data_IF_600321493449
#
_entry.id   IF_600321493449
#
_cell.length_a   1.000
_cell.length_b   1.000
_cell.length_c   1.000
_cell.angle_alpha   90.00
_cell.angle_beta   90.00
_cell.angle_gamma   90.00
#
_symmetry.space_group_name_H-M   'P 1'
#
loop_
_entity.id
_entity.type
_entity.pdbx_description
1 polymer ?
#
# COMPACT_ATOMS: atom_id res chain seq x y z
N UNK A 1 -30.82 4.36 27.97
CA UNK A 1 -29.56 3.93 28.59
C UNK A 1 -29.28 2.48 29.53
N UNK A 2 -28.31 2.04 29.06
CA UNK A 2 -27.56 1.73 29.91
C UNK A 2 -26.10 1.72 29.32
N UNK A 3 -24.74 2.07 30.36
CA UNK A 3 -23.81 1.56 29.72
C UNK A 3 -22.77 1.06 30.48
N UNK A 4 -21.47 -0.40 29.50
CA UNK A 4 -21.52 -1.31 29.47
C UNK A 4 -19.56 -0.95 29.16
N UNK A 5 -18.55 -1.04 30.47
CA UNK A 5 -17.33 -0.67 30.16
C UNK A 5 -16.29 -1.23 29.46
N UNK A 6 -15.87 -0.75 28.13
CA UNK A 6 -14.83 -0.76 27.92
C UNK A 6 -13.43 -1.34 28.24
N UNK A 7 -13.01 -2.32 28.82
CA UNK A 7 -11.16 -2.68 29.18
C UNK A 7 -10.63 -3.38 28.10
N UNK A 8 -10.71 -2.17 26.86
CA UNK A 8 -9.64 -2.66 25.89
C UNK A 8 -8.23 -2.00 26.06
N UNK A 9 -7.58 -3.08 26.21
CA UNK A 9 -5.92 -3.02 25.98
C UNK A 9 -5.55 -1.86 24.65
N UNK A 10 -5.21 -0.73 24.79
CA UNK A 10 -4.43 0.26 24.03
C UNK A 10 -2.91 -0.15 23.91
N UNK A 11 -3.34 -1.18 23.26
CA UNK A 11 -2.48 -1.82 22.38
C UNK A 11 -2.07 -0.84 20.73
N UNK A 12 -1.55 0.04 20.92
CA UNK A 12 -1.72 1.51 20.14
C UNK A 12 -0.72 0.63 18.41
N UNK A 13 -1.99 0.55 17.94
CA UNK A 13 -2.07 0.53 16.60
C UNK A 13 -1.42 1.90 15.63
N UNK A 14 0.12 2.07 15.88
CA UNK A 14 0.47 2.64 14.94
C UNK A 14 0.57 3.12 13.44
N UNK A 15 -0.57 3.80 13.22
CA UNK A 15 -0.67 3.96 11.48
C UNK A 15 0.15 5.63 11.48
N UNK A 16 1.20 5.15 10.19
CA UNK A 16 1.38 5.57 9.45
C UNK A 16 0.84 6.01 8.11
N UNK A 17 1.12 7.58 7.86
CA UNK A 17 1.05 7.87 6.22
C UNK A 17 1.84 8.33 5.48
N UNK A 18 2.84 7.78 4.20
CA UNK A 18 4.03 8.41 3.84
C UNK A 18 3.07 9.00 1.80
N UNK A 19 4.04 10.04 1.81
CA UNK A 19 3.64 10.51 0.41
C UNK A 19 5.13 10.31 -0.38
N UNK A 20 5.29 10.07 -1.52
CA UNK A 20 6.23 10.01 -2.71
C UNK A 20 5.86 10.73 -3.67
N UNK A 21 6.87 11.37 -4.05
CA UNK A 21 6.65 11.68 -5.49
C UNK A 21 8.18 11.48 -6.43
N UNK A 22 7.38 11.09 -7.44
CA UNK A 22 8.61 10.47 -8.75
C UNK A 22 8.69 11.38 -9.94
N UNK A 23 9.83 11.94 -10.29
CA UNK A 23 10.17 11.97 -11.39
C UNK A 23 10.35 11.41 -12.37
N UNK A 24 9.67 11.38 -13.67
CA UNK A 24 10.19 10.56 -14.87
C UNK A 24 10.34 11.04 -15.48
N UNK A 25 11.13 10.79 -16.80
CA UNK A 25 11.75 11.95 -17.92
C UNK A 25 10.94 11.44 -19.40
N UNK A 26 10.07 10.15 -19.01
CA UNK A 26 9.34 9.52 -20.24
C UNK A 26 8.47 8.92 -18.97
N UNK A 27 7.02 9.00 -18.90
CA UNK A 27 6.11 8.57 -18.31
C UNK A 27 5.38 7.50 -19.03
N UNK A 28 5.50 7.05 -20.84
CA UNK A 28 4.86 6.60 -21.30
C UNK A 28 5.44 5.32 -21.48
N UNK A 29 6.51 5.22 -20.61
CA UNK A 29 7.33 3.32 -20.37
C UNK A 29 7.13 2.78 -19.17
N UNK A 30 6.27 3.26 -18.35
CA UNK A 30 6.09 2.79 -17.01
C UNK A 30 5.06 2.05 -16.99
N UNK A 31 5.57 0.57 -17.14
CA UNK A 31 4.68 -0.20 -16.93
C UNK A 31 4.36 -1.29 -15.97
N UNK A 32 5.34 -0.82 -14.79
CA UNK A 32 5.66 -1.65 -13.59
C UNK A 32 5.82 -0.85 -12.29
N UNK A 33 5.74 -0.87 -11.61
CA UNK A 33 5.83 -0.46 -10.13
C UNK A 33 6.51 -1.98 -9.19
N UNK A 34 7.58 -1.89 -8.90
CA UNK A 34 8.49 -2.86 -7.59
C UNK A 34 8.06 -2.21 -6.11
N UNK A 35 7.34 -3.26 -5.13
CA UNK A 35 7.43 -2.46 -4.13
C UNK A 35 8.80 -3.41 -3.24
N UNK A 36 9.59 -2.30 -2.89
CA UNK A 36 10.61 -2.95 -2.13
C UNK A 36 10.30 -2.49 -0.24
N UNK A 37 9.18 -2.25 -0.18
CA UNK A 37 9.18 -2.45 1.16
C UNK A 37 8.89 -3.67 2.16
N UNK A 38 8.06 -4.31 1.79
CA UNK A 38 8.71 -6.25 2.29
C UNK A 38 9.84 -6.60 2.62
N UNK A 39 10.53 -6.51 1.94
CA UNK A 39 12.04 -6.65 2.21
C UNK A 39 12.52 -5.66 3.42
N UNK A 40 11.98 -4.16 3.27
CA UNK A 40 12.41 -3.59 4.75
C UNK A 40 11.88 -3.66 5.69
N UNK A 41 10.83 -4.66 5.13
CA UNK A 41 9.82 -4.21 6.67
C UNK A 41 9.27 -5.93 6.66
N UNK A 42 9.61 -7.18 7.35
CA UNK A 42 9.62 -8.21 7.22
C UNK A 42 7.73 -8.62 7.69
N UNK A 43 7.83 -7.77 8.31
CA UNK A 43 6.19 -7.72 9.19
C UNK A 43 4.72 -7.33 8.12
N UNK A 44 5.45 -6.91 7.17
CA UNK A 44 4.01 -6.45 6.04
C UNK A 44 3.79 -7.78 5.42
N UNK A 45 2.79 -8.10 5.53
CA UNK A 45 2.33 -9.65 5.21
C UNK A 45 1.33 -9.21 3.44
N UNK A 46 0.84 -8.02 3.86
CA UNK A 46 -0.24 -7.55 2.45
C UNK A 46 -0.28 -5.88 2.33
N UNK A 47 -0.11 -5.35 1.15
CA UNK A 47 -0.58 -4.44 0.57
C UNK A 47 -1.77 -4.21 0.03
N UNK A 48 -2.36 -3.20 0.09
CA UNK A 48 -3.44 -2.73 -0.73
C UNK A 48 -3.15 -1.60 -1.24
N UNK A 49 -3.16 -1.69 -2.66
CA UNK A 49 -2.83 -0.98 -3.84
C UNK A 49 -3.77 -0.71 -4.24
N UNK A 50 -4.36 0.88 -5.01
CA UNK A 50 -5.12 1.64 -5.94
C UNK A 50 -4.31 2.43 -6.58
N UNK A 51 -4.37 2.59 -7.56
CA UNK A 51 -3.99 3.35 -8.97
C UNK A 51 -5.00 4.25 -9.79
N UNK A 52 -4.63 5.26 -10.32
CA UNK A 52 -5.41 6.08 -11.45
C UNK A 52 -4.44 6.37 -12.06
N UNK A 53 -4.69 5.88 -13.32
CA UNK A 53 -3.13 5.97 -14.66
C UNK A 53 -4.58 6.20 -15.80
N UNK A 54 -3.64 7.62 -17.15
CA UNK A 54 -4.37 7.69 -18.26
C UNK A 54 -4.94 6.25 -18.72
N UNK A 55 -4.65 5.33 -18.67
CA UNK A 55 -4.85 3.91 -19.14
C UNK A 55 -6.75 3.45 -18.49
N UNK A 56 -6.29 3.96 -16.93
CA UNK A 56 -7.80 3.77 -16.22
C UNK A 56 -7.30 3.64 -14.65
N UNK A 57 -8.13 2.95 -14.34
CA UNK A 57 -7.47 3.07 -12.67
C UNK A 57 -8.05 1.62 -12.03
N UNK A 58 -7.52 1.18 -11.03
CA UNK A 58 -7.58 -0.46 -10.43
C UNK A 58 -7.22 -0.53 -8.69
N UNK A 59 -7.52 -1.68 -8.25
CA UNK A 59 -7.21 -2.15 -7.47
C UNK A 59 -6.29 -3.72 -7.25
N UNK A 60 -5.73 -3.82 -6.57
CA UNK A 60 -5.46 -5.19 -6.31
C UNK A 60 -4.07 -5.67 -4.83
N UNK A 61 -3.97 -6.46 -4.77
CA UNK A 61 -3.38 -6.63 -3.53
C UNK A 61 -1.50 -7.81 -3.52
N UNK A 62 -1.08 -6.84 -3.20
CA UNK A 62 0.79 -7.49 -3.06
C UNK A 62 1.00 -8.07 -2.03
N UNK A 63 2.08 -9.05 -2.24
CA UNK A 63 2.44 -10.06 -1.07
C UNK A 63 4.09 -9.67 -0.95
N UNK A 64 5.16 -9.94 -0.43
CA UNK A 64 6.47 -10.59 -0.20
C UNK A 64 6.70 -11.44 -1.98
N UNK A 65 6.13 -12.64 -2.59
CA UNK A 65 5.37 -13.41 -3.39
C UNK A 65 5.62 -12.76 -4.27
N UNK A 66 4.53 -11.53 -4.38
CA UNK A 66 4.01 -10.69 -5.84
C UNK A 66 3.96 -9.37 -5.47
N UNK A 67 4.70 -8.85 -5.21
CA UNK A 67 5.32 -7.42 -5.20
C UNK A 67 5.54 -6.21 -6.42
N UNK A 68 4.60 -6.29 -7.58
CA UNK A 68 4.54 -5.91 -8.80
C UNK A 68 3.32 -5.43 -9.07
N UNK A 69 3.01 -4.31 -8.73
CA UNK A 69 2.32 -3.48 -9.68
C UNK A 69 2.08 -3.37 -10.90
N UNK A 70 1.77 -4.45 -12.14
CA UNK A 70 1.40 -3.93 -13.63
C UNK A 70 0.87 -2.78 -13.52
N UNK A 71 0.74 -1.73 -14.55
CA UNK A 71 -0.32 -0.39 -14.49
C UNK A 71 -1.12 -0.87 -15.64
N UNK A 72 -0.85 -1.66 -16.59
CA UNK A 72 -1.45 -2.24 -17.94
C UNK A 72 -3.05 -1.67 -17.50
#
# INVERSE_FOLDING_TARGET
MPHGKGAGSQKGHASFRASYRFQCDNLARLDTIGVALFASFPGIHRIAVQWLAPEGQGATSLTARNNQLQLK
#
